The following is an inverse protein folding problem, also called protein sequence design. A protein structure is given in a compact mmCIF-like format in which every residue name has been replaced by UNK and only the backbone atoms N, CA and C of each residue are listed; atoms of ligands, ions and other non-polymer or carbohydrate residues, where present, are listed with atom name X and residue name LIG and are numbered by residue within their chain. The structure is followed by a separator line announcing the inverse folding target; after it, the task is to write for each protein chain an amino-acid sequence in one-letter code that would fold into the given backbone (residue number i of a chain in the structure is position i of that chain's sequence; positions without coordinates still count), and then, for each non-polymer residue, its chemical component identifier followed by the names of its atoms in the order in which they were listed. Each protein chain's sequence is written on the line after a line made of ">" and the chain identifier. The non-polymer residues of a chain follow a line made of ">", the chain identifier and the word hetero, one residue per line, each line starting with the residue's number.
data_IF_340256520991
#
_entry.id   IF_340256520991
#
_cell.length_a   1.000
_cell.length_b   1.000
_cell.length_c   1.000
_cell.angle_alpha   90.00
_cell.angle_beta   90.00
_cell.angle_gamma   90.00
#
_symmetry.space_group_name_H-M   'P 1'
#
loop_
_entity.id
_entity.type
_entity.pdbx_description
1 polymer ?
#
# COMPACT_ATOMS: atom_id res chain seq x y z
N UNK A 1 -62.20 51.77 16.81
CA UNK A 1 -62.02 50.86 18.06
C UNK A 1 -61.29 49.56 17.55
N UNK A 2 -59.93 49.05 17.23
CA UNK A 2 -59.30 48.16 16.25
C UNK A 2 -58.67 47.34 17.51
N UNK A 3 -59.08 46.34 18.06
CA UNK A 3 -58.61 45.65 19.33
C UNK A 3 -57.19 44.60 18.68
N UNK A 4 -56.14 44.74 19.21
CA UNK A 4 -54.91 43.52 18.77
C UNK A 4 -54.99 42.96 20.03
N UNK A 5 -54.88 41.27 19.19
CA UNK A 5 -54.69 40.15 20.18
C UNK A 5 -53.72 40.04 20.10
N UNK A 6 -52.31 39.53 21.13
CA UNK A 6 -51.62 39.49 20.98
C UNK A 6 -50.98 37.61 21.21
N UNK A 7 -50.36 36.97 20.09
CA UNK A 7 -50.21 35.39 20.54
C UNK A 7 -48.91 35.50 21.07
N UNK A 8 -48.93 34.90 22.22
CA UNK A 8 -47.39 34.32 23.03
C UNK A 8 -46.79 33.18 22.21
N UNK A 9 -45.57 34.08 21.50
CA UNK A 9 -44.24 32.74 20.91
C UNK A 9 -44.09 31.82 22.45
N UNK A 10 -44.61 30.18 22.44
CA UNK A 10 -43.85 29.40 23.10
C UNK A 10 -42.34 28.78 22.78
N UNK A 11 -41.57 29.03 23.23
CA UNK A 11 -39.99 28.45 22.71
C UNK A 11 -39.87 27.48 23.29
N UNK A 12 -39.94 26.17 22.53
CA UNK A 12 -39.86 24.78 23.37
C UNK A 12 -38.05 24.12 23.32
N UNK A 13 -37.36 24.03 24.58
CA UNK A 13 -36.04 23.58 24.36
C UNK A 13 -35.89 22.43 24.49
N UNK A 14 -35.68 22.03 23.38
CA UNK A 14 -35.35 20.36 23.35
C UNK A 14 -33.87 20.16 23.49
N UNK A 15 -34.16 19.08 24.49
CA UNK A 15 -33.08 18.68 25.38
C UNK A 15 -32.66 17.52 24.47
N UNK A 16 -31.36 17.56 23.95
CA UNK A 16 -30.69 16.41 23.16
C UNK A 16 -29.89 15.76 24.31
N UNK A 17 -30.27 14.55 24.66
CA UNK A 17 -29.35 13.66 25.31
C UNK A 17 -28.40 12.78 24.44
N UNK A 18 -27.17 12.82 24.54
CA UNK A 18 -26.21 12.29 23.94
C UNK A 18 -26.25 11.08 24.57
N UNK A 19 -26.71 10.03 24.50
CA UNK A 19 -26.63 8.73 24.34
C UNK A 19 -25.22 8.21 24.22
N UNK A 20 -24.45 8.11 24.59
CA UNK A 20 -22.92 7.88 24.38
C UNK A 20 -23.06 6.20 24.27
N UNK A 21 -22.44 5.69 22.97
CA UNK A 21 -22.43 4.39 22.53
C UNK A 21 -21.33 4.04 23.41
N UNK A 22 -21.49 2.80 23.57
CA UNK A 22 -20.27 1.60 24.34
C UNK A 22 -19.67 1.63 23.71
N UNK A 23 -18.47 1.78 24.05
CA UNK A 23 -17.07 1.82 22.76
C UNK A 23 -16.49 0.59 23.19
N UNK A 24 -16.70 -1.08 21.94
CA UNK A 24 -16.04 -2.11 22.37
C UNK A 24 -14.75 -1.76 22.86
N UNK A 25 -14.25 -1.82 22.99
CA UNK A 25 -12.52 -2.82 22.97
C UNK A 25 -12.46 -4.09 22.29
N UNK A 26 -11.86 -3.66 21.22
CA UNK A 26 -11.34 -4.60 20.13
C UNK A 26 -10.79 -5.10 20.56
N UNK A 27 -10.20 -6.40 21.27
CA UNK A 27 -9.72 -7.36 21.58
C UNK A 27 -8.14 -7.79 20.43
N UNK A 28 -7.69 -6.77 20.08
CA UNK A 28 -6.30 -7.39 19.02
C UNK A 28 -6.10 -8.54 19.26
N UNK A 29 -5.74 -9.70 18.18
CA UNK A 29 -5.53 -10.67 17.94
C UNK A 29 -4.09 -10.91 18.27
N UNK A 30 -3.34 -11.77 19.05
CA UNK A 30 -1.89 -11.38 19.29
C UNK A 30 -0.99 -12.07 18.08
N UNK A 31 0.13 -11.14 17.96
CA UNK A 31 0.65 -10.93 16.57
C UNK A 31 1.10 -12.60 16.85
N UNK A 32 0.94 -13.05 15.30
CA UNK A 32 1.87 -14.43 14.70
C UNK A 32 3.33 -14.37 14.09
N UNK A 33 4.09 -14.89 14.82
CA UNK A 33 5.15 -14.35 14.04
C UNK A 33 5.27 -15.53 12.92
N UNK A 34 5.92 -15.08 11.43
CA UNK A 34 5.70 -16.04 9.95
C UNK A 34 7.12 -15.64 9.73
N UNK A 35 8.04 -14.66 9.95
CA UNK A 35 9.17 -14.70 9.85
C UNK A 35 10.22 -14.09 10.71
N UNK A 36 10.81 -14.86 10.93
CA UNK A 36 12.38 -14.36 12.33
C UNK A 36 13.59 -13.81 11.59
N UNK A 37 13.57 -13.90 10.20
CA UNK A 37 14.72 -12.90 9.53
C UNK A 37 16.03 -13.78 9.87
N UNK A 38 16.02 -15.22 10.16
CA UNK A 38 17.17 -16.36 10.73
C UNK A 38 17.69 -16.71 8.92
N UNK A 39 16.31 -16.82 8.14
CA UNK A 39 16.79 -17.07 6.64
C UNK A 39 15.49 -16.82 5.65
N UNK A 40 15.66 -16.49 4.24
CA UNK A 40 14.56 -16.37 3.41
C UNK A 40 13.47 -17.15 3.56
N UNK A 41 12.21 -17.13 3.95
CA UNK A 41 10.95 -18.11 3.95
C UNK A 41 9.79 -17.15 3.38
N UNK A 42 9.46 -18.48 3.49
CA UNK A 42 8.28 -17.94 1.96
C UNK A 42 6.47 -19.15 2.55
N UNK A 43 5.16 -18.05 2.41
CA UNK A 43 4.47 -18.68 2.53
C UNK A 43 2.72 -18.11 2.05
N UNK A 44 1.35 -18.95 2.70
CA UNK A 44 0.39 -18.38 2.63
C UNK A 44 -0.36 -17.69 3.67
N UNK A 45 -1.01 -16.30 2.84
CA UNK A 45 -2.16 -16.17 3.79
C UNK A 45 -3.62 -16.17 3.18
N UNK A 46 -4.00 -17.48 2.74
CA UNK A 46 -5.10 -17.43 2.05
C UNK A 46 -4.62 -17.19 0.24
N UNK A 47 -6.18 -17.89 -0.24
CA UNK A 47 -6.17 -17.97 -1.81
C UNK A 47 -5.28 -16.91 -2.68
N UNK A 48 -5.83 -15.57 -1.85
CA UNK A 48 -4.94 -14.48 -2.76
C UNK A 48 -3.71 -13.79 -2.23
N UNK A 49 -3.11 -13.94 -1.59
CA UNK A 49 -1.91 -13.62 -0.82
C UNK A 49 -1.27 -14.18 -0.39
N UNK A 50 0.25 -14.74 -0.75
CA UNK A 50 1.83 -14.82 -0.31
C UNK A 50 2.40 -14.22 0.21
N UNK A 51 3.60 -14.49 0.66
CA UNK A 51 4.68 -13.66 1.53
C UNK A 51 5.67 -14.32 1.26
N UNK A 52 7.17 -13.42 0.81
CA UNK A 52 8.19 -13.91 0.86
C UNK A 52 9.26 -13.16 1.73
N UNK A 53 9.94 -13.45 2.81
CA UNK A 53 10.85 -12.58 3.66
C UNK A 53 12.67 -13.05 3.94
N UNK A 54 13.16 -12.83 3.73
CA UNK A 54 14.34 -12.62 4.59
C UNK A 54 14.76 -11.35 6.18
N UNK A 55 13.76 -11.04 6.18
CA UNK A 55 13.19 -10.14 7.47
C UNK A 55 12.30 -11.04 8.31
N UNK A 56 12.28 -9.71 9.28
CA UNK A 56 11.11 -10.22 10.51
C UNK A 56 9.91 -9.86 9.87
N UNK A 57 8.42 -10.68 9.87
CA UNK A 57 7.17 -10.47 9.64
C UNK A 57 6.34 -11.28 10.51
N UNK A 58 5.54 -10.08 11.38
CA UNK A 58 4.51 -10.63 11.74
C UNK A 58 3.09 -10.79 11.15
N UNK A 59 2.06 -11.12 11.73
CA UNK A 59 0.62 -10.54 11.43
C UNK A 59 -0.05 -10.34 12.91
N UNK A 60 -1.02 -9.43 12.29
CA UNK A 60 -2.02 -9.15 13.53
C UNK A 60 -0.98 -7.71 14.92
N UNK A 61 0.37 -7.45 14.12
CA UNK A 61 0.92 -6.31 14.49
C UNK A 61 1.15 -5.19 14.45
N UNK A 62 -0.34 -4.34 14.18
CA UNK A 62 0.26 -2.79 14.54
C UNK A 62 0.35 -2.34 15.51
N UNK A 63 0.73 -1.13 15.60
CA UNK A 63 0.82 -0.21 15.88
C UNK A 63 -0.22 0.74 16.48
N UNK A 64 -0.66 1.19 17.70
CA UNK A 64 -2.31 2.23 17.70
C UNK A 64 -2.74 2.71 17.32
N UNK A 65 -1.54 3.90 16.73
CA UNK A 65 -1.73 4.88 15.67
C UNK A 65 -1.17 4.49 14.39
N UNK A 66 -0.97 3.62 13.82
CA UNK A 66 -1.23 2.88 12.24
C UNK A 66 -2.84 2.93 12.39
N UNK A 67 -3.46 3.01 10.40
CA UNK A 67 -4.86 3.25 10.71
C UNK A 67 -4.98 1.78 9.55
N UNK A 68 -4.67 0.74 10.21
CA UNK A 68 -4.52 -0.13 9.53
C UNK A 68 -5.20 -1.46 9.67
N UNK A 69 -6.25 -2.12 9.27
CA UNK A 69 -7.14 -3.33 10.26
C UNK A 69 -6.62 -4.16 9.92
N UNK A 70 -6.44 -5.20 9.03
CA UNK A 70 -5.74 -6.28 8.84
C UNK A 70 -4.76 -6.20 8.75
N UNK A 71 -3.41 -6.48 9.59
CA UNK A 71 -2.18 -5.82 9.69
C UNK A 71 -1.03 -6.58 9.61
N UNK A 72 0.26 -6.36 8.97
CA UNK A 72 1.23 -6.84 9.15
C UNK A 72 1.78 -5.99 9.30
N UNK A 73 3.14 -6.67 9.97
CA UNK A 73 4.19 -5.80 10.32
C UNK A 73 5.80 -6.29 9.85
N UNK A 74 6.15 -5.74 8.89
CA UNK A 74 7.48 -5.87 8.33
C UNK A 74 8.82 -5.38 8.53
N UNK A 75 10.52 -5.67 8.72
CA UNK A 75 11.03 -5.04 9.05
C UNK A 75 12.32 -5.79 8.89
N UNK A 76 12.77 -5.01 7.65
CA UNK A 76 14.49 -5.04 7.71
C UNK A 76 15.88 -4.79 8.73
N UNK A 77 16.52 -5.83 8.87
CA UNK A 77 17.70 -4.95 9.92
C UNK A 77 18.85 -4.10 9.17
N UNK A 78 19.60 -3.63 9.74
CA UNK A 78 20.71 -2.99 9.06
C UNK A 78 21.84 -4.02 8.34
N UNK A 79 21.90 -4.53 9.50
CA UNK A 79 23.41 -5.46 8.67
C UNK A 79 22.91 -7.17 8.68
N UNK A 80 21.73 -7.45 8.64
CA UNK A 80 20.79 -8.93 8.27
C UNK A 80 19.74 -8.94 7.64
N UNK A 81 19.41 -10.18 7.29
CA UNK A 81 18.05 -10.31 6.86
C UNK A 81 18.87 -10.38 4.91
N UNK A 82 19.42 -10.59 4.47
CA UNK A 82 19.45 -10.88 2.73
C UNK A 82 19.00 -12.17 2.12
N UNK A 83 18.13 -11.67 0.89
CA UNK A 83 17.71 -12.87 0.28
C UNK A 83 18.17 -13.30 -0.93
N UNK A 84 19.27 -12.11 -1.45
CA UNK A 84 20.55 -12.34 -2.23
C UNK A 84 21.42 -11.92 -1.78
N UNK A 85 22.63 -12.00 -2.20
CA UNK A 85 24.17 -10.98 -2.17
C UNK A 85 24.13 -9.99 -1.50
N UNK A 86 23.18 -9.34 -2.27
CA UNK A 86 23.03 -7.39 -2.39
C UNK A 86 21.93 -7.10 -1.89
N UNK A 87 21.05 -8.10 -1.74
CA UNK A 87 19.27 -7.75 -1.63
C UNK A 87 18.95 -8.14 -0.55
N UNK A 88 18.24 -6.86 0.16
CA UNK A 88 17.35 -7.32 1.40
C UNK A 88 16.07 -7.32 1.13
N UNK A 89 15.16 -8.16 1.34
CA UNK A 89 13.53 -8.58 0.76
C UNK A 89 12.77 -9.02 1.96
N UNK A 90 11.31 -8.18 1.95
CA UNK A 90 10.26 -8.42 2.77
C UNK A 90 9.09 -8.63 1.81
N UNK A 91 8.04 -8.83 1.08
CA UNK A 91 7.38 -8.72 0.47
C UNK A 91 6.15 -9.94 0.55
N UNK A 92 4.73 -8.85 0.46
CA UNK A 92 3.62 -9.66 0.45
C UNK A 92 3.60 -9.68 -0.94
N UNK A 93 1.88 -10.56 -2.08
CA UNK A 93 2.19 -10.52 -3.48
C UNK A 93 0.72 -11.19 -3.48
N UNK A 94 0.18 -10.90 -4.98
CA UNK A 94 -0.56 -11.31 -5.20
C UNK A 94 -0.61 -12.75 -5.67
N UNK A 95 -2.01 -13.52 -5.31
CA UNK A 95 -2.08 -14.90 -6.10
C UNK A 95 -3.37 -15.02 -6.69
N UNK A 96 -3.69 -15.68 -7.43
CA UNK A 96 -2.66 -16.71 -8.71
C UNK A 96 -2.58 -15.24 -9.50
N UNK A 97 -1.23 -15.43 -10.34
CA UNK A 97 -0.66 -14.38 -11.01
C UNK A 97 -1.67 -14.46 -12.34
N UNK A 98 -1.63 -12.97 -13.21
CA UNK A 98 -2.61 -12.89 -13.86
C UNK A 98 -2.32 -13.10 -14.91
N UNK A 99 -3.26 -13.36 -16.62
CA UNK A 99 -3.08 -14.22 -17.36
C UNK A 99 -3.89 -12.84 -18.23
N UNK A 100 -2.99 -12.47 -19.67
CA UNK A 100 -3.42 -11.55 -20.72
C UNK A 100 -5.03 -11.70 -20.71
N UNK A 101 -5.50 -10.74 -21.09
CA UNK A 101 -7.05 -10.07 -21.34
C UNK A 101 -7.50 -10.19 -20.34
N UNK A 102 -7.20 -10.23 -19.04
CA UNK A 102 -7.99 -9.98 -17.19
C UNK A 102 -7.47 -8.43 -17.03
N UNK A 103 -8.38 -8.60 -16.31
CA UNK A 103 -8.67 -6.88 -15.08
C UNK A 103 -8.59 -7.29 -13.75
N UNK A 104 -7.65 -6.73 -13.42
CA UNK A 104 -7.41 -6.67 -11.89
C UNK A 104 -7.04 -5.79 -11.55
N UNK A 105 -7.73 -5.22 -10.20
CA UNK A 105 -7.78 -4.15 -9.25
C UNK A 105 -7.02 -4.80 -7.85
N UNK A 106 -5.86 -4.20 -6.99
CA UNK A 106 -5.46 -4.38 -6.26
C UNK A 106 -5.15 -3.26 -5.25
N UNK A 107 -5.98 -3.20 -4.08
CA UNK A 107 -5.94 -2.67 -2.83
C UNK A 107 -5.26 -2.85 -1.55
N UNK A 108 -4.85 -1.78 -1.18
CA UNK A 108 -4.22 -2.05 0.26
C UNK A 108 -3.24 -0.49 1.02
N UNK A 109 -3.43 -1.35 2.62
CA UNK A 109 -3.36 0.04 3.57
C UNK A 109 -1.57 0.33 3.43
N UNK A 110 -0.61 0.81 3.16
CA UNK A 110 0.69 1.16 3.76
C UNK A 110 1.32 2.43 4.70
N UNK A 111 2.01 1.85 5.34
CA UNK A 111 2.65 2.35 6.59
C UNK A 111 4.19 2.49 6.23
N UNK A 112 5.01 3.77 6.33
CA UNK A 112 6.45 3.84 6.00
C UNK A 112 7.16 4.28 7.29
N UNK A 113 7.38 3.69 8.47
CA UNK A 113 8.21 4.23 9.32
C UNK A 113 9.59 5.40 8.85
N UNK A 114 9.36 6.56 9.35
CA UNK A 114 10.01 7.45 9.16
C UNK A 114 11.81 6.60 9.77
N UNK A 115 12.77 7.80 8.72
CA UNK A 115 13.98 7.59 9.13
C UNK A 115 14.80 6.21 7.92
N UNK A 116 14.21 5.74 7.08
CA UNK A 116 14.77 4.70 5.96
C UNK A 116 15.52 5.72 4.89
N UNK A 117 17.10 4.98 5.20
CA UNK A 117 17.73 5.72 4.25
C UNK A 117 17.52 5.05 2.47
N UNK A 118 17.63 5.61 1.82
CA UNK A 118 17.19 5.00 0.01
C UNK A 118 19.12 5.29 -0.17
N UNK A 119 19.77 4.45 -1.13
CA UNK A 119 20.55 4.77 -2.15
C UNK A 119 20.26 4.96 -3.46
N UNK A 120 21.41 5.36 -4.06
CA UNK A 120 20.91 6.05 -5.65
C UNK A 120 20.97 4.41 -6.46
N UNK A 121 20.54 3.23 -5.82
CA UNK A 121 20.19 1.88 -6.78
C UNK A 121 18.74 1.56 -7.14
N UNK A 122 18.18 0.99 -6.19
CA UNK A 122 16.81 0.95 -5.57
C UNK A 122 16.35 0.35 -4.35
N UNK A 123 15.01 0.81 -4.34
CA UNK A 123 14.02 0.47 -2.91
C UNK A 123 12.56 0.61 -3.46
N UNK A 124 12.21 -0.58 -3.91
CA UNK A 124 10.81 -1.04 -4.02
C UNK A 124 10.22 -1.34 -2.84
N UNK A 125 9.19 -0.23 -2.26
CA UNK A 125 7.74 -0.36 -1.99
C UNK A 125 6.83 -1.00 -2.39
N UNK A 126 6.76 -1.38 -3.46
CA UNK A 126 6.05 -2.07 -4.55
C UNK A 126 6.45 -2.57 -5.85
N UNK A 127 5.88 -3.55 -6.63
CA UNK A 127 5.87 -3.70 -7.95
C UNK A 127 4.83 -4.27 -8.05
N UNK A 128 4.69 -4.21 -9.87
CA UNK A 128 4.22 -5.01 -10.73
C UNK A 128 4.94 -5.77 -11.24
N UNK A 129 5.55 -7.06 -10.84
CA UNK A 129 6.86 -7.52 -11.50
C UNK A 129 5.89 -9.30 -12.27
N UNK A 130 6.41 -8.48 -13.39
CA UNK A 130 6.05 -9.80 -14.40
C UNK A 130 7.27 -10.93 -14.91
N UNK A 131 6.63 -12.11 -14.80
CA UNK A 131 7.56 -13.42 -14.64
C UNK A 131 7.88 -13.53 -16.17
N UNK A 132 7.09 -13.16 -17.25
CA UNK A 132 7.19 -13.45 -18.77
C UNK A 132 8.44 -12.60 -19.10
N UNK A 133 8.12 -11.35 -18.66
CA UNK A 133 9.54 -10.05 -18.81
C UNK A 133 10.89 -10.31 -18.01
N UNK A 134 10.56 -11.03 -16.76
CA UNK A 134 11.97 -11.24 -16.14
C UNK A 134 12.35 -10.06 -15.44
N UNK A 135 11.10 -9.33 -15.02
CA UNK A 135 11.04 -7.95 -14.02
C UNK A 135 10.01 -7.29 -13.98
N UNK A 136 9.73 -5.97 -13.29
CA UNK A 136 9.04 -5.66 -12.90
C UNK A 136 8.68 -4.45 -14.34
N UNK A 137 6.85 -4.47 -14.48
CA UNK A 137 6.36 -3.34 -15.54
C UNK A 137 6.77 -2.25 -14.87
N UNK A 138 6.18 -1.99 -13.69
CA UNK A 138 6.23 -0.65 -13.23
C UNK A 138 6.58 -0.74 -11.58
N UNK A 139 7.71 -0.06 -10.95
CA UNK A 139 8.10 -0.02 -9.30
C UNK A 139 7.44 1.13 -8.73
N UNK A 140 7.37 0.89 -7.61
CA UNK A 140 7.39 2.16 -6.72
C UNK A 140 8.51 2.04 -5.89
N UNK A 141 9.31 3.35 -6.00
CA UNK A 141 10.64 3.29 -5.67
C UNK A 141 11.04 4.57 -4.67
N UNK A 142 11.42 4.53 -3.53
CA UNK A 142 11.81 5.07 -2.61
C UNK A 142 13.22 5.92 -2.67
N UNK A 143 13.73 6.78 -3.75
CA UNK A 143 14.97 7.26 -4.32
C UNK A 143 15.14 8.57 -3.72
N UNK A 144 16.09 9.71 -3.70
CA UNK A 144 16.55 10.89 -3.71
C UNK A 144 15.34 11.50 -2.65
N UNK A 145 14.82 11.11 -1.64
CA UNK A 145 13.85 11.78 -0.70
C UNK A 145 12.54 11.80 -1.47
N UNK A 146 12.30 11.30 -2.46
CA UNK A 146 11.20 10.88 -3.33
C UNK A 146 10.41 9.65 -3.35
N UNK A 147 9.28 9.37 -2.94
CA UNK A 147 8.72 8.12 -3.71
C UNK A 147 7.88 8.42 -5.09
N UNK A 148 8.31 7.71 -5.85
CA UNK A 148 7.98 7.88 -7.56
C UNK A 148 7.70 6.43 -8.22
N UNK A 149 7.01 6.45 -9.22
CA UNK A 149 7.09 5.25 -10.16
C UNK A 149 8.00 5.18 -11.23
N UNK A 150 8.92 4.52 -11.01
CA UNK A 150 9.80 3.76 -12.33
C UNK A 150 8.89 2.71 -13.35
N UNK A 151 8.89 2.96 -14.44
CA UNK A 151 7.95 2.56 -15.52
C UNK A 151 8.76 1.76 -16.61
N UNK A 152 8.51 0.64 -17.35
CA UNK A 152 9.28 -0.19 -18.29
C UNK A 152 8.23 -0.48 -19.06
N UNK A 153 7.27 -0.24 -19.27
CA UNK A 153 6.42 -0.29 -20.21
C UNK A 153 6.99 0.59 -21.87
N UNK A 154 7.13 1.85 -21.57
CA UNK A 154 7.23 2.43 -22.68
C UNK A 154 6.68 3.47 -23.46
N UNK A 155 5.41 3.10 -22.67
CA UNK A 155 4.31 4.12 -22.89
C UNK A 155 4.11 5.44 -22.51
N UNK A 156 3.16 5.34 -22.81
CA UNK A 156 3.73 7.77 -22.76
C UNK A 156 1.97 7.74 -21.43
N UNK A 157 2.30 7.93 -20.20
CA UNK A 157 1.36 8.50 -19.20
C UNK A 157 0.12 9.12 -20.07
N UNK A 158 -0.57 9.40 -19.45
CA UNK A 158 -1.98 10.66 -19.74
C UNK A 158 -1.52 12.14 -18.76
N UNK A 159 -1.42 12.91 -19.32
CA UNK A 159 -1.16 14.30 -18.91
C UNK A 159 -2.06 14.66 -18.08
N UNK A 160 -1.49 14.93 -17.02
CA UNK A 160 -1.31 15.18 -15.95
C UNK A 160 -1.42 13.96 -14.78
N UNK A 161 -0.47 13.28 -15.39
CA UNK A 161 0.09 11.96 -14.54
C UNK A 161 0.65 12.62 -13.48
N UNK A 162 0.91 12.04 -12.36
CA UNK A 162 1.54 12.75 -11.05
C UNK A 162 2.20 11.24 -10.98
N UNK A 163 3.48 11.16 -11.32
CA UNK A 163 4.02 9.49 -10.56
C UNK A 163 5.36 9.70 -9.86
N UNK A 164 5.32 11.08 -9.05
CA UNK A 164 6.00 10.96 -7.68
C UNK A 164 5.49 12.05 -6.82
N UNK A 165 5.62 11.90 -5.88
CA UNK A 165 5.75 13.11 -4.10
C UNK A 165 6.81 13.07 -3.36
N UNK A 166 7.31 13.96 -2.93
CA UNK A 166 7.86 14.09 -1.76
C UNK A 166 7.98 12.65 -0.45
N UNK A 167 8.87 12.26 -0.22
CA UNK A 167 9.05 11.27 0.92
C UNK A 167 7.98 11.69 2.03
N UNK A 168 7.96 13.17 2.59
CA UNK A 168 7.34 13.49 3.88
C UNK A 168 6.28 13.38 3.65
N UNK A 169 5.51 13.09 2.20
CA UNK A 169 3.97 12.96 2.27
C UNK A 169 3.56 11.49 2.83
N UNK A 170 4.63 10.62 2.99
CA UNK A 170 4.51 8.98 2.88
C UNK A 170 5.15 8.71 4.89
N UNK A 171 6.09 9.76 5.26
CA UNK A 171 6.39 9.65 6.57
C UNK A 171 5.26 9.33 7.74
N UNK A 172 5.46 8.11 8.84
CA UNK A 172 4.93 8.48 9.57
C UNK A 172 3.45 8.51 9.41
N UNK A 173 2.70 7.89 8.35
CA UNK A 173 1.40 8.22 7.59
C UNK A 173 0.91 6.55 6.99
N UNK A 174 -0.46 6.68 7.02
CA UNK A 174 -1.12 5.68 6.28
C UNK A 174 -1.33 5.97 5.03
N UNK A 175 -0.85 5.32 4.40
CA UNK A 175 -1.37 5.66 2.67
C UNK A 175 -2.11 4.47 2.22
N UNK A 176 -3.29 4.92 1.16
CA UNK A 176 -4.11 3.48 0.24
C UNK A 176 -3.12 3.41 -0.96
N UNK A 177 -3.11 2.47 -1.23
CA UNK A 177 -2.74 2.05 -2.64
C UNK A 177 -3.84 1.65 -3.11
N UNK A 178 -4.19 2.07 -4.83
CA UNK A 178 -4.65 1.28 -5.83
C UNK A 178 -4.50 0.94 -6.82
N UNK A 179 -4.29 0.02 -7.07
CA UNK A 179 -3.65 -0.15 -8.51
C UNK A 179 -4.70 -1.49 -9.20
N UNK A 180 -5.50 -0.46 -10.59
CA UNK A 180 -5.85 -1.41 -11.83
C UNK A 180 -5.25 -1.31 -13.22
N UNK A 181 -5.64 -2.76 -13.30
CA UNK A 181 -4.44 -3.32 -14.61
C UNK A 181 -5.62 -4.05 -15.34
N UNK A 182 -5.67 -3.78 -17.00
CA UNK A 182 -5.69 -4.90 -18.02
C UNK A 182 -4.70 -5.24 -18.26
N UNK A 183 -4.37 -6.64 -18.32
CA UNK A 183 -3.39 -7.56 -19.06
C UNK A 183 -3.11 -7.56 -20.56
N UNK A 184 -2.26 -7.38 -20.99
CA UNK A 184 -2.46 -8.00 -22.32
C UNK A 184 -1.26 -6.62 -23.49
N UNK A 185 -1.45 -6.87 -24.62
CA UNK A 185 -0.83 -6.01 -25.62
C UNK A 185 -1.85 -4.80 -25.62
N UNK A 186 -3.11 -4.19 -25.83
CA UNK A 186 -3.68 -3.05 -25.41
C UNK A 186 -4.53 -3.20 -23.71
N UNK A 187 -3.39 -3.47 -23.38
CA UNK A 187 -3.75 -3.01 -21.65
C UNK A 187 -3.91 -1.77 -21.64
N UNK A 188 -3.79 -1.67 -20.01
CA UNK A 188 -3.95 -0.37 -19.22
C UNK A 188 -3.71 -0.15 -17.79
N UNK A 189 -3.41 0.88 -17.20
CA UNK A 189 -2.81 0.56 -16.15
C UNK A 189 -3.11 2.10 -15.17
N UNK A 190 -3.41 1.89 -14.10
CA UNK A 190 -3.54 3.06 -13.30
C UNK A 190 -3.30 2.81 -11.94
N UNK A 191 -2.65 3.45 -11.27
CA UNK A 191 -1.59 3.41 -9.78
C UNK A 191 -2.32 4.77 -9.26
N UNK A 192 -2.78 4.64 -8.29
CA UNK A 192 -3.40 6.05 -7.16
C UNK A 192 -2.73 5.91 -5.94
N UNK A 193 -2.14 6.58 -5.14
CA UNK A 193 -2.03 6.48 -4.13
C UNK A 193 -2.65 8.14 -3.16
N UNK A 194 -2.98 7.69 -1.68
CA UNK A 194 -3.96 8.75 -1.12
C UNK A 194 -3.46 8.56 0.06
N UNK A 195 -3.47 9.77 0.85
CA UNK A 195 -3.56 10.09 2.98
C UNK A 195 -3.94 9.18 3.39
N UNK A 196 -5.70 9.31 2.54
CA UNK A 196 -6.50 8.43 3.38
C UNK A 196 -7.64 7.39 2.13
N UNK A 197 -8.03 6.86 2.73
CA UNK A 197 -9.13 5.85 1.95
C UNK A 197 -10.48 6.34 1.00
N UNK A 198 -10.54 8.01 1.49
CA UNK A 198 -11.43 8.60 1.14
C UNK A 198 -10.96 9.26 -0.59
N UNK A 199 -12.00 8.74 -1.68
CA UNK A 199 -11.31 8.60 -2.75
C UNK A 199 -11.65 9.84 -3.57
N UNK A 200 -12.37 11.15 -2.52
CA UNK A 200 -12.74 12.43 -3.44
C UNK A 200 -11.19 13.29 -2.71
N UNK A 201 -10.32 12.89 -1.72
CA UNK A 201 -8.84 12.84 -1.78
C UNK A 201 -8.00 13.52 -2.86
N UNK A 202 -7.40 14.80 -2.92
CA UNK A 202 -6.22 14.67 -4.08
C UNK A 202 -5.29 13.37 -3.75
N UNK A 203 -4.94 12.89 -4.94
CA UNK A 203 -3.56 12.18 -4.61
C UNK A 203 -2.29 12.24 -4.71
N UNK A 204 -1.78 11.62 -4.08
CA UNK A 204 -0.20 11.79 -3.99
C UNK A 204 0.46 11.28 -5.28
N UNK A 205 0.04 10.28 -5.63
CA UNK A 205 0.14 9.58 -6.83
C UNK A 205 -0.95 9.09 -7.73
N UNK A 206 -1.11 9.44 -8.77
CA UNK A 206 -2.17 9.12 -9.86
C UNK A 206 -1.26 9.26 -11.03
N UNK A 207 -0.87 8.25 -11.13
CA UNK A 207 -0.41 7.54 -12.39
C UNK A 207 -1.12 6.54 -13.72
N UNK A 208 -1.32 7.14 -14.47
CA UNK A 208 -2.24 6.47 -15.90
C UNK A 208 -1.64 6.50 -17.17
N UNK A 209 -1.35 4.56 -17.46
CA UNK A 209 -0.98 4.73 -19.03
C UNK A 209 -1.90 3.84 -19.51
N UNK A 210 -2.66 4.94 -20.12
CA UNK A 210 -3.57 3.78 -21.67
C UNK A 210 -2.93 3.45 -22.49
N UNK A 211 -4.11 2.49 -23.35
CA UNK A 211 -3.15 1.45 -24.20
C UNK A 211 -1.34 0.73 -24.25
N UNK A 212 -1.37 0.80 -22.66
CA UNK A 212 -0.19 0.37 -22.96
C UNK A 212 0.29 -1.23 -22.75
N UNK A 213 1.36 -1.91 -23.29
CA UNK A 213 1.61 -3.72 -23.46
C UNK A 213 1.61 -3.80 -21.81
N UNK A 214 0.91 -4.31 -21.15
CA UNK A 214 0.88 -4.84 -19.76
C UNK A 214 1.37 -6.19 -19.75
N UNK A 215 2.29 -7.16 -19.46
CA UNK A 215 2.64 -8.42 -19.59
C UNK A 215 1.98 -9.27 -18.69
N UNK A 216 1.92 -10.34 -19.03
CA UNK A 216 1.41 -11.35 -18.01
C UNK A 216 1.90 -11.98 -16.81
N UNK A 217 1.37 -13.26 -16.61
CA UNK A 217 2.32 -14.23 -15.30
C UNK A 217 2.79 -12.92 -14.50
N UNK A 218 1.91 -11.96 -14.30
CA UNK A 218 1.88 -10.58 -13.55
C UNK A 218 1.54 -11.09 -11.81
N UNK A 219 2.25 -10.61 -11.02
CA UNK A 219 1.57 -10.09 -9.84
C UNK A 219 2.06 -8.82 -9.26
N UNK A 220 1.22 -7.95 -8.16
CA UNK A 220 1.57 -7.13 -7.73
C UNK A 220 2.18 -7.22 -6.17
N UNK A 221 3.15 -6.60 -5.85
CA UNK A 221 4.06 -7.04 -4.60
C UNK A 221 4.16 -5.76 -4.35
N UNK A 222 4.12 -6.18 -2.36
CA UNK A 222 3.79 -5.00 -1.95
C UNK A 222 4.83 -5.53 -0.69
N UNK A 223 5.61 -4.12 -0.37
CA UNK A 223 6.83 -4.31 1.27
C UNK A 223 7.59 -3.51 1.31
N UNK A 224 9.00 -4.23 1.95
CA UNK A 224 10.31 -3.38 1.88
C UNK A 224 11.34 -4.28 0.70
N UNK A 225 11.77 -4.07 -0.38
CA UNK A 225 12.99 -4.78 -1.17
C UNK A 225 13.57 -3.62 -1.36
N UNK A 226 14.92 -4.10 -1.26
CA UNK A 226 16.13 -2.84 -0.93
C UNK A 226 17.15 -3.58 -1.93
N UNK A 227 18.47 -3.07 -2.34
CA UNK A 227 19.76 -2.77 -2.51
C UNK A 227 20.83 -2.83 -1.02
N UNK A 228 21.15 -3.79 -0.53
CA UNK A 228 21.81 -3.79 0.93
C UNK A 228 23.03 -3.23 0.32
N UNK A 229 23.28 -2.02 1.24
CA UNK A 229 24.78 -1.74 1.70
C UNK A 229 24.98 -1.69 2.99
N UNK A 230 25.95 -1.74 3.43
CA UNK A 230 26.84 -1.91 4.45
C UNK A 230 26.61 -0.78 5.09
N UNK A 231 26.00 -0.50 6.82
CA UNK A 231 25.99 0.57 7.55
C UNK A 231 24.61 1.31 6.85
N UNK A 232 23.87 0.79 5.98
CA UNK A 232 22.26 0.91 5.99
C UNK A 232 21.52 1.43 7.46
N UNK A 233 20.41 2.03 7.18
CA UNK A 233 19.20 2.06 8.42
C UNK A 233 18.15 0.97 8.53
N UNK A 234 18.07 -0.01 9.41
CA UNK A 234 16.73 -0.41 9.37
C UNK A 234 15.60 0.28 8.83
N UNK A 235 15.19 -0.81 7.93
CA UNK A 235 13.74 -0.37 7.52
C UNK A 235 12.49 -0.98 8.04
N UNK A 236 11.58 -0.64 8.31
CA UNK A 236 10.02 -1.09 9.12
C UNK A 236 8.66 -0.65 8.64
N UNK A 237 8.10 -1.39 7.45
CA UNK A 237 7.07 -0.72 7.01
C UNK A 237 5.25 -1.99 8.07
N UNK A 238 4.57 -1.03 7.69
CA UNK A 238 3.08 -2.04 8.38
C UNK A 238 2.27 -2.08 6.81
N UNK A 239 1.71 -3.02 6.08
CA UNK A 239 1.20 -2.81 5.29
C UNK A 239 0.09 -4.15 5.72
N UNK A 240 -1.00 -4.18 4.99
CA UNK A 240 -2.50 -4.56 5.31
C UNK A 240 -3.47 -4.28 4.46
N UNK A 241 -5.11 -4.55 5.15
CA UNK A 241 -6.35 -4.52 4.53
C UNK A 241 -5.94 -4.65 2.79
N UNK A 242 -5.64 -5.84 2.47
CA UNK A 242 -5.51 -6.50 1.05
C UNK A 242 -6.60 -6.58 0.82
N UNK A 243 -6.82 -6.42 -0.45
CA UNK A 243 -8.27 -6.66 -1.21
C UNK A 243 -7.72 -7.13 -2.88
N UNK A 244 -7.84 -8.11 -3.73
CA UNK A 244 -7.33 -8.32 -4.56
C UNK A 244 -8.18 -8.83 -5.47
N UNK A 245 -9.04 -7.77 -6.65
CA UNK A 245 -10.14 -8.92 -7.02
C UNK A 245 -9.87 -8.84 -8.86
N UNK A 246 -10.20 -9.52 -9.11
CA UNK A 246 -10.28 -9.80 -10.63
C UNK A 246 -11.68 -9.22 -10.98
N UNK A 247 -12.03 -8.71 -12.00
CA UNK A 247 -12.94 -8.11 -12.56
C UNK A 247 -13.53 -9.11 -13.76
N UNK A 248 -14.83 -9.21 -13.54
CA UNK A 248 -15.63 -10.03 -14.44
C UNK A 248 -15.18 -9.83 -16.00
#
# INVERSE_FOLDING_TARGET
>A
MISFSLIPLVLALIASSAVAAPSRLVERARPVLLADGSSFKSGSLGKTLKWQSGGVLYSDSCPGDVNISSCYSASLGANGNRAAPDRQRLELYSYPVATAGQTWTYNWSYYLVPGVSSYNSFFHLSQLLSRESGGYVIALDLLASRVKILDKTGAIPSVGSISSAPVASFWGKTTYHSVTVTYGAQGSLRYTIRGSSDITQTPLIDYILPNATVAAQTSIKTGLYRYYVQGQSPATAYLGDFSFVKSA
#
